data_IF_672642200713
#
_entry.id   IF_672642200713
#
_cell.length_a   1.000
_cell.length_b   1.000
_cell.length_c   1.000
_cell.angle_alpha   90.00
_cell.angle_beta   90.00
_cell.angle_gamma   90.00
#
_symmetry.space_group_name_H-M   'P 1'
#
loop_
_entity.id
_entity.type
_entity.pdbx_description
1 polymer ?
#
# COMPACT_ATOMS: atom_id res chain seq x y z
N UNK A 1 16.51 -14.81 -21.45
CA UNK A 1 16.92 -13.23 -21.39
C UNK A 1 17.29 -13.54 -19.52
N UNK A 2 16.84 -13.48 -19.04
CA UNK A 2 17.08 -13.28 -17.21
C UNK A 2 17.58 -14.68 -16.80
N UNK A 3 17.70 -15.88 -17.37
CA UNK A 3 18.66 -16.97 -16.97
C UNK A 3 19.70 -16.54 -17.36
N UNK A 4 20.38 -16.12 -18.58
CA UNK A 4 22.05 -16.07 -18.86
C UNK A 4 22.33 -14.60 -18.12
N UNK A 5 21.28 -13.34 -17.45
CA UNK A 5 21.84 -12.39 -16.94
C UNK A 5 21.98 -13.07 -15.49
N UNK A 6 21.24 -13.72 -14.96
CA UNK A 6 21.40 -14.34 -13.20
C UNK A 6 22.51 -15.06 -13.23
N UNK A 7 23.63 -16.06 -14.50
CA UNK A 7 24.31 -16.73 -14.26
C UNK A 7 25.65 -15.89 -14.20
N UNK A 8 25.24 -14.43 -14.98
CA UNK A 8 26.83 -14.08 -14.50
C UNK A 8 26.96 -12.82 -13.49
N UNK A 9 25.98 -12.57 -12.33
CA UNK A 9 25.90 -12.38 -11.53
C UNK A 9 26.54 -12.96 -10.46
N UNK A 10 27.13 -11.91 -9.46
CA UNK A 10 27.70 -12.74 -7.98
C UNK A 10 26.71 -13.12 -7.02
N UNK A 11 26.85 -14.04 -6.62
CA UNK A 11 26.10 -14.79 -5.26
C UNK A 11 25.08 -13.69 -4.51
N UNK A 12 25.93 -12.93 -4.36
CA UNK A 12 25.52 -11.56 -3.24
C UNK A 12 24.45 -10.80 -4.63
N UNK A 13 24.52 -10.32 -5.40
CA UNK A 13 23.99 -9.58 -6.15
C UNK A 13 22.83 -10.36 -6.83
N UNK A 14 23.06 -12.02 -6.91
CA UNK A 14 21.45 -12.72 -7.12
C UNK A 14 20.80 -12.69 -6.00
N UNK A 15 21.05 -13.00 -4.46
CA UNK A 15 20.56 -13.08 -3.57
C UNK A 15 19.57 -11.55 -3.52
N UNK A 16 20.34 -10.06 -3.22
CA UNK A 16 19.75 -8.66 -3.75
C UNK A 16 18.67 -9.05 -4.17
N UNK A 17 18.84 -9.51 -5.75
CA UNK A 17 17.82 -9.52 -6.79
C UNK A 17 16.80 -10.37 -6.32
N UNK A 18 16.54 -11.40 -5.60
CA UNK A 18 16.00 -12.62 -5.27
C UNK A 18 14.96 -11.71 -3.99
N UNK A 19 15.48 -10.61 -2.99
CA UNK A 19 14.83 -10.23 -2.13
C UNK A 19 14.19 -8.76 -2.84
N UNK A 20 14.90 -8.24 -3.96
CA UNK A 20 14.11 -7.30 -4.32
C UNK A 20 12.65 -7.38 -5.18
N UNK A 21 12.78 -8.78 -5.69
CA UNK A 21 11.48 -8.97 -6.01
C UNK A 21 10.44 -9.40 -5.28
N UNK A 22 11.10 -9.72 -4.20
CA UNK A 22 9.87 -10.19 -3.17
C UNK A 22 9.66 -8.78 -2.74
N UNK A 23 9.99 -7.71 -2.55
CA UNK A 23 10.06 -6.54 -1.85
C UNK A 23 9.12 -6.02 -3.55
N UNK A 24 9.37 -5.99 -3.95
CA UNK A 24 8.23 -5.51 -4.96
C UNK A 24 6.66 -5.89 -4.86
N UNK A 25 6.79 -7.52 -5.13
CA UNK A 25 5.59 -8.16 -4.70
C UNK A 25 4.55 -7.54 -3.94
N UNK A 26 5.54 -7.63 -2.58
CA UNK A 26 4.77 -7.16 -1.17
C UNK A 26 4.34 -5.40 -1.69
N UNK A 27 5.11 -4.80 -2.31
CA UNK A 27 4.76 -3.50 -2.35
C UNK A 27 3.92 -3.89 -3.41
N UNK A 28 3.60 -4.15 -4.47
CA UNK A 28 2.25 -4.51 -5.18
C UNK A 28 0.98 -5.32 -4.66
N UNK A 29 1.13 -5.98 -3.59
CA UNK A 29 -0.02 -6.35 -3.08
C UNK A 29 -0.42 -5.12 -2.01
N UNK A 30 0.29 -4.52 -1.47
CA UNK A 30 0.02 -3.42 -0.07
C UNK A 30 -0.47 -2.15 -0.98
N UNK A 31 -0.23 -2.03 -2.06
CA UNK A 31 -0.79 -0.71 -2.84
C UNK A 31 -2.11 -1.44 -3.59
N UNK A 32 -2.30 -2.84 -3.68
CA UNK A 32 -3.75 -2.89 -4.41
C UNK A 32 -4.99 -3.51 -3.37
N UNK A 33 -4.19 -3.47 -2.26
CA UNK A 33 -5.06 -3.72 -0.94
C UNK A 33 -5.23 -2.17 -0.70
N UNK A 34 -4.65 -1.22 -0.48
CA UNK A 34 -5.23 -0.12 0.06
C UNK A 34 -6.16 0.60 -0.55
N UNK A 35 -5.51 0.32 -2.14
CA UNK A 35 -6.44 0.93 -3.30
C UNK A 35 -7.95 0.51 -3.19
N UNK A 36 -7.91 -1.06 -2.64
CA UNK A 36 -9.80 -1.43 -2.13
C UNK A 36 -10.46 -0.85 -1.10
N UNK A 37 -9.72 -0.77 -0.07
CA UNK A 37 -10.23 -0.62 1.12
C UNK A 37 -11.24 0.76 1.09
N UNK A 38 -11.04 1.71 0.53
CA UNK A 38 -11.64 3.11 0.59
C UNK A 38 -12.97 2.41 0.38
N UNK A 39 -12.98 1.48 -1.36
CA UNK A 39 -14.51 1.63 -1.75
C UNK A 39 -15.07 0.72 -1.62
N UNK A 40 -14.65 -0.41 -0.88
CA UNK A 40 -15.49 -1.03 -0.09
C UNK A 40 -16.23 -1.04 1.30
N UNK A 41 -15.84 0.00 1.73
CA UNK A 41 -16.10 1.00 3.25
C UNK A 41 -17.09 1.57 2.90
N UNK A 42 -17.26 2.70 1.41
CA UNK A 42 -18.34 3.56 0.79
C UNK A 42 -19.14 2.53 0.25
N UNK A 43 -19.22 1.47 0.03
CA UNK A 43 -20.06 0.60 -0.56
C UNK A 43 -21.31 0.12 0.63
N UNK A 44 -20.81 -0.59 1.78
CA UNK A 44 -20.98 -0.59 2.77
C UNK A 44 -22.51 0.05 3.37
N UNK A 45 -21.61 1.10 3.93
CA UNK A 45 -22.06 2.72 4.02
C UNK A 45 -23.46 3.26 3.57
N UNK A 46 -23.33 3.23 1.85
CA UNK A 46 -23.35 3.27 0.70
C UNK A 46 -25.31 2.43 0.81
N UNK A 47 -25.11 1.07 0.78
CA UNK A 47 -26.32 0.08 1.06
C UNK A 47 -26.87 0.31 2.26
N UNK A 48 -26.11 0.71 3.09
CA UNK A 48 -27.67 1.45 4.61
C UNK A 48 -28.17 2.78 4.29
N UNK A 49 -28.13 3.65 3.32
CA UNK A 49 -28.42 4.08 3.16
C UNK A 49 -29.37 3.70 1.78
N UNK A 50 -29.31 2.93 0.93
CA UNK A 50 -29.99 2.34 0.03
C UNK A 50 -31.54 2.18 0.80
N UNK A 51 -31.00 0.81 1.91
CA UNK A 51 -31.87 0.23 3.08
C UNK A 51 -32.91 1.54 3.32
N UNK A 52 -32.24 2.10 3.90
CA UNK A 52 -33.04 3.13 4.46
C UNK A 52 -34.05 4.31 3.65
N UNK A 53 -33.52 4.26 2.24
CA UNK A 53 -34.21 5.23 1.53
C UNK A 53 -35.25 4.29 0.75
N UNK A 54 -34.95 2.84 0.68
CA UNK A 54 -36.29 2.36 0.12
C UNK A 54 -37.25 2.07 1.42
N UNK A 55 -36.85 1.47 2.99
CA UNK A 55 -37.95 1.93 3.88
C UNK A 55 -38.49 2.67 4.12
N UNK A 56 -38.08 4.31 3.84
CA UNK A 56 -38.92 5.71 3.74
C UNK A 56 -39.73 5.91 2.29
N UNK A 57 -39.54 5.45 1.34
CA UNK A 57 -40.02 5.19 -0.16
C UNK A 57 -41.22 4.47 -0.10
N UNK A 58 -40.87 3.29 1.06
CA UNK A 58 -42.18 2.12 0.90
C UNK A 58 -43.68 2.91 2.41
N UNK A 59 -42.45 3.83 3.53
CA UNK A 59 -43.41 4.13 4.33
C UNK A 59 -44.48 5.42 3.86
N UNK A 60 -43.57 5.96 2.86
CA UNK A 60 -44.65 7.13 2.12
C UNK A 60 -45.03 7.03 0.91
N UNK A 61 -45.32 5.65 0.33
CA UNK A 61 -46.58 4.84 -0.49
C UNK A 61 -47.43 4.15 0.61
N UNK A 62 -47.01 3.87 1.58
CA UNK A 62 -48.44 3.34 2.81
C UNK A 62 -48.90 3.91 3.09
N UNK A 63 -48.28 4.99 3.43
CA UNK A 63 -48.89 6.44 4.16
C UNK A 63 -49.95 7.35 3.53
N UNK A 64 -49.71 6.96 1.92
CA UNK A 64 -50.22 7.62 0.80
C UNK A 64 -50.01 9.17 1.01
N UNK A 65 -48.50 9.90 1.39
CA UNK A 65 -48.55 10.63 1.29
C UNK A 65 -48.38 11.34 0.43
N UNK A 66 -48.90 12.48 0.12
CA UNK A 66 -48.60 13.21 -1.07
C UNK A 66 -47.52 14.04 -1.19
N UNK A 67 -46.15 13.98 -2.71
CA UNK A 67 -44.99 14.68 -2.69
C UNK A 67 -44.88 15.72 -2.76
N UNK A 68 -45.53 16.86 -2.03
CA UNK A 68 -45.34 18.39 -1.81
C UNK A 68 -45.17 18.88 -0.26
N UNK A 69 -44.42 20.04 -0.08
CA UNK A 69 -43.69 20.46 0.90
C UNK A 69 -44.36 20.20 2.29
N UNK A 70 -45.31 20.82 2.17
CA UNK A 70 -46.68 20.93 3.51
C UNK A 70 -46.89 18.51 4.09
N UNK A 71 -46.85 18.18 3.39
CA UNK A 71 -47.24 16.31 3.55
C UNK A 71 -45.81 16.03 3.95
N UNK A 72 -44.82 16.38 3.16
CA UNK A 72 -43.24 15.90 3.49
C UNK A 72 -42.52 16.31 4.36
N UNK A 73 -43.40 17.55 4.89
CA UNK A 73 -42.57 18.39 6.53
C UNK A 73 -43.14 17.44 7.31
N UNK A 74 -44.53 17.09 7.43
CA UNK A 74 -45.39 16.55 8.24
C UNK A 74 -44.87 14.90 8.44
N UNK A 75 -44.54 14.26 7.43
CA UNK A 75 -44.26 12.93 7.22
C UNK A 75 -42.69 12.72 8.02
N UNK A 76 -42.13 14.05 8.31
CA UNK A 76 -40.08 13.70 8.72
C UNK A 76 -40.81 14.26 10.21
N UNK A 77 -41.78 14.98 10.68
CA UNK A 77 -42.20 15.26 11.78
C UNK A 77 -42.20 14.16 12.49
N UNK A 78 -43.48 13.23 11.63
CA UNK A 78 -44.04 12.05 12.90
C UNK A 78 -42.89 10.67 12.53
N UNK A 79 -41.74 10.70 11.66
CA UNK A 79 -40.89 9.65 11.32
C UNK A 79 -39.74 10.18 11.75
N UNK A 80 -39.24 11.17 12.32
CA UNK A 80 -38.14 11.81 12.67
C UNK A 80 -36.81 10.61 13.46
N UNK A 81 -37.80 9.48 14.19
CA UNK A 81 -36.63 8.58 14.69
C UNK A 81 -35.53 7.78 13.75
N UNK A 82 -36.45 7.70 12.71
CA UNK A 82 -35.93 6.66 11.24
C UNK A 82 -34.69 7.16 10.97
N UNK A 83 -34.02 8.80 11.16
CA UNK A 83 -33.30 9.21 10.81
C UNK A 83 -32.52 10.14 11.77
N UNK A 84 -32.63 9.42 13.18
CA UNK A 84 -31.58 9.19 14.13
C UNK A 84 -29.96 9.73 14.05
N UNK A 85 -29.17 8.48 13.29
CA UNK A 85 -28.32 8.45 12.91
C UNK A 85 -27.65 8.64 11.43
N UNK A 86 -28.72 9.33 10.85
CA UNK A 86 -28.48 10.38 9.59
C UNK A 86 -28.13 11.76 9.98
N UNK A 87 -27.02 12.33 9.13
CA UNK A 87 -27.12 13.84 9.36
C UNK A 87 -28.07 15.01 8.35
N UNK A 88 -28.45 14.46 7.52
CA UNK A 88 -29.63 14.92 6.35
C UNK A 88 -30.03 14.08 5.47
N UNK A 89 -31.46 14.58 5.41
CA UNK A 89 -32.61 13.84 4.73
C UNK A 89 -32.81 15.02 3.72
N UNK A 90 -32.89 14.85 2.57
CA UNK A 90 -33.28 15.83 1.91
C UNK A 90 -34.26 15.16 0.61
N UNK A 91 -35.51 16.16 0.33
CA UNK A 91 -36.52 15.46 -0.28
C UNK A 91 -36.64 16.60 -1.44
N UNK A 92 -37.06 16.63 -2.88
CA UNK A 92 -36.48 17.32 -4.01
C UNK A 92 -37.72 17.00 -4.84
N UNK A 93 -38.88 17.51 -5.81
CA UNK A 93 -40.05 17.03 -6.20
C UNK A 93 -39.28 16.85 -7.93
N UNK A 94 -39.93 15.91 -8.94
CA UNK A 94 -39.38 15.82 -10.10
C UNK A 94 -38.87 17.16 -10.87
N UNK A 95 -39.68 18.53 -10.12
CA UNK A 95 -38.07 19.68 -11.12
C UNK A 95 -36.93 20.44 -10.04
N UNK A 96 -36.36 19.46 -9.62
CA UNK A 96 -35.35 19.43 -8.65
C UNK A 96 -35.85 20.61 -7.48
N UNK A 97 -36.55 20.72 -7.04
CA UNK A 97 -37.15 21.89 -6.31
C UNK A 97 -36.93 21.58 -4.62
N UNK A 98 -36.46 21.86 -3.49
CA UNK A 98 -36.31 21.27 -2.32
C UNK A 98 -37.78 21.34 -1.67
N UNK A 99 -38.29 20.31 -1.68
CA UNK A 99 -39.47 20.06 -0.68
C UNK A 99 -39.88 19.36 0.91
N UNK A 100 -38.68 18.79 1.45
CA UNK A 100 -38.24 18.63 2.84
C UNK A 100 -37.11 18.44 2.95
N UNK A 101 -36.43 18.99 4.18
CA UNK A 101 -35.38 18.97 4.93
C UNK A 101 -35.08 18.57 5.88
N UNK A 102 -34.15 17.68 6.89
CA UNK A 102 -33.93 17.15 8.39
C UNK A 102 -33.16 18.49 8.96
N UNK A 103 -32.86 19.02 8.05
CA UNK A 103 -31.84 20.32 8.55
C UNK A 103 -32.75 21.52 8.81
N UNK A 104 -33.50 21.39 8.09
CA UNK A 104 -34.42 22.93 8.43
C UNK A 104 -35.63 22.92 9.40
N UNK A 105 -35.78 21.56 9.79
CA UNK A 105 -37.05 20.88 10.72
C UNK A 105 -36.58 21.53 12.58
N UNK A 106 -35.66 21.58 12.34
CA UNK A 106 -34.99 21.23 14.25
C UNK A 106 -35.30 20.05 14.89
N UNK A 107 -35.25 19.04 14.70
CA UNK A 107 -35.33 17.68 14.41
C UNK A 107 -34.57 17.58 15.94
N UNK A 108 -33.52 17.98 16.35
CA UNK A 108 -32.73 18.22 17.88
C UNK A 108 -32.66 19.44 18.32
N UNK A 109 -33.51 19.10 19.67
CA UNK A 109 -33.22 20.23 20.60
C UNK A 109 -32.59 20.83 21.05
N UNK A 110 -31.05 20.31 20.76
CA UNK A 110 -29.98 21.03 21.38
C UNK A 110 -29.75 22.19 19.64
N UNK A 111 -29.76 22.00 18.33
CA UNK A 111 -29.96 22.58 17.62
C UNK A 111 -30.54 24.00 17.42
N UNK A 112 -31.92 23.56 18.09
CA UNK A 112 -32.51 25.26 18.14
C UNK A 112 -31.86 26.27 19.44
N UNK A 113 -31.32 25.38 20.42
CA UNK A 113 -30.80 26.35 21.16
C UNK A 113 -29.48 27.44 20.75
N UNK A 114 -28.78 26.23 19.94
CA UNK A 114 -27.52 27.03 19.21
C UNK A 114 -27.90 28.18 18.26
N UNK A 115 -28.87 27.98 17.64
CA UNK A 115 -29.04 28.68 16.65
C UNK A 115 -29.97 29.88 17.47
N UNK A 116 -30.45 30.30 18.62
CA UNK A 116 -31.26 30.96 19.33
C UNK A 116 -29.86 31.68 20.18
N UNK A 117 -28.76 31.26 20.34
CA UNK A 117 -27.82 32.34 20.80
C UNK A 117 -26.99 32.58 19.38
N UNK A 118 -26.77 32.21 18.37
CA UNK A 118 -26.53 32.67 16.68
C UNK A 118 -27.31 34.06 16.16
N UNK A 119 -28.73 33.75 16.67
CA UNK A 119 -29.55 35.18 16.43
C UNK A 119 -29.12 36.00 17.66
N UNK A 120 -29.22 35.69 18.46
CA UNK A 120 -29.20 37.09 19.43
C UNK A 120 -27.89 37.53 18.89
N UNK A 121 -26.75 36.54 18.97
CA UNK A 121 -25.69 37.43 18.45
C UNK A 121 -25.36 38.02 16.95
N UNK A 122 -26.49 37.68 16.13
CA UNK A 122 -26.57 38.89 14.93
C UNK A 122 -27.27 40.07 14.97
N UNK A 123 -27.77 40.17 15.81
CA UNK A 123 -28.89 40.94 16.45
C UNK A 123 -27.94 41.99 17.01
N UNK A 124 -27.32 41.83 18.05
CA UNK A 124 -26.04 42.52 19.08
C UNK A 124 -25.39 43.26 18.37
N UNK A 125 -25.04 42.54 16.95
CA UNK A 125 -23.76 43.07 16.64
C UNK A 125 -23.76 43.54 14.61
N UNK A 126 -25.31 43.23 14.85
CA UNK A 126 -25.88 43.90 12.88
C UNK A 126 -25.35 45.16 12.59
N UNK A 127 -24.33 46.31 13.79
CA UNK A 127 -23.50 47.27 13.19
C UNK A 127 -22.82 47.44 12.76
N UNK A 128 -21.91 45.89 12.93
CA UNK A 128 -20.08 45.39 12.71
C UNK A 128 -20.36 44.88 11.70
N UNK A 129 -21.33 43.65 11.24
CA UNK A 129 -21.22 42.71 10.12
C UNK A 129 -21.76 43.35 8.93
N UNK A 130 -22.38 44.64 8.66
CA UNK A 130 -22.72 45.08 7.95
C UNK A 130 -21.06 45.56 6.19
N UNK A 131 -20.04 45.64 7.17
CA UNK A 131 -18.70 46.03 6.78
C UNK A 131 -18.13 44.73 6.49
N UNK A 132 -18.14 43.70 6.60
CA UNK A 132 -17.57 42.42 6.77
C UNK A 132 -18.51 41.72 5.42
N UNK A 133 -19.71 41.68 4.95
CA UNK A 133 -20.34 41.19 4.17
C UNK A 133 -19.80 41.56 2.48
N UNK A 134 -19.37 42.88 2.13
CA UNK A 134 -18.66 43.24 1.07
C UNK A 134 -17.64 43.48 0.59
N UNK A 135 -16.27 42.39 1.13
CA UNK A 135 -14.96 42.11 0.81
C UNK A 135 -15.07 40.51 0.74
N UNK A 136 -15.57 39.81 0.74
CA UNK A 136 -15.36 38.71 -0.21
C UNK A 136 -15.45 38.10 -1.00
N UNK A 137 -15.51 38.36 -2.13
CA UNK A 137 -15.02 38.23 -3.60
C UNK A 137 -13.79 37.97 -3.81
N UNK A 138 -13.00 36.77 -3.20
CA UNK A 138 -12.05 36.29 -3.13
C UNK A 138 -12.21 35.36 -4.20
N UNK A 139 -12.08 35.10 -4.99
CA UNK A 139 -11.76 34.20 -6.34
C UNK A 139 -10.59 33.29 -6.21
N UNK A 140 -11.04 31.94 -5.42
CA UNK A 140 -10.07 31.43 -4.83
C UNK A 140 -11.09 29.70 -5.58
N UNK A 141 -10.13 29.73 -7.22
CA UNK A 141 -10.39 28.72 -7.40
C UNK A 141 -9.74 27.19 -6.59
N UNK A 142 -10.74 26.48 -6.33
CA UNK A 142 -10.52 25.47 -5.75
C UNK A 142 -11.60 24.30 -6.14
N UNK A 143 -10.79 23.48 -7.36
CA UNK A 143 -11.94 22.90 -7.84
C UNK A 143 -12.31 21.29 -6.96
N UNK A 144 -13.90 21.47 -6.47
CA UNK A 144 -14.56 19.92 -5.80
C UNK A 144 -15.23 20.50 -5.09
N UNK A 145 -15.97 21.51 -4.78
CA UNK A 145 -17.54 21.90 -4.55
C UNK A 145 -18.43 21.84 -5.38
N UNK A 146 -18.46 20.59 -5.89
CA UNK A 146 -19.65 20.30 -6.63
C UNK A 146 -20.75 20.12 -6.03
N UNK A 147 -21.97 21.13 -5.84
CA UNK A 147 -23.40 21.79 -5.14
C UNK A 147 -23.72 20.65 -5.17
N UNK A 148 -24.67 20.14 -4.47
CA UNK A 148 -25.82 18.69 -4.56
C UNK A 148 -26.35 18.97 -5.71
N UNK A 149 -27.27 20.08 -6.21
CA UNK A 149 -28.08 20.70 -6.96
C UNK A 149 -27.13 19.95 -8.03
N UNK A 150 -26.37 20.33 -8.67
CA UNK A 150 -25.21 20.10 -9.80
C UNK A 150 -25.29 18.44 -9.89
N UNK A 151 -25.04 18.26 -8.89
CA UNK A 151 -25.13 16.24 -9.01
C UNK A 151 -26.58 15.41 -9.17
N UNK A 152 -27.23 16.38 -8.27
CA UNK A 152 -28.58 16.12 -8.28
C UNK A 152 -28.96 16.19 -9.88
N UNK A 153 -29.12 17.18 -10.51
CA UNK A 153 -28.79 17.83 -11.90
C UNK A 153 -28.51 16.38 -12.79
N UNK A 154 -26.86 16.24 -12.57
CA UNK A 154 -26.32 15.22 -13.54
C UNK A 154 -27.14 13.70 -13.39
N UNK A 155 -27.62 13.72 -12.12
CA UNK A 155 -27.78 12.32 -12.04
C UNK A 155 -29.49 12.25 -12.37
N UNK A 156 -30.39 13.19 -12.05
CA UNK A 156 -31.49 13.00 -13.43
C UNK A 156 -31.51 12.96 -15.00
N UNK A 157 -30.77 13.29 -15.84
CA UNK A 157 -30.20 13.77 -17.01
C UNK A 157 -28.98 11.91 -17.35
N UNK A 158 -28.45 11.38 -16.69
CA UNK A 158 -27.53 10.61 -16.34
C UNK A 158 -28.48 9.48 -17.12
N UNK A 159 -27.73 8.17 -17.65
CA UNK A 159 -27.81 6.76 -18.13
C UNK A 159 -28.32 6.03 -17.16
N UNK A 160 -28.30 5.99 -15.63
CA UNK A 160 -27.92 5.67 -14.34
C UNK A 160 -29.41 5.88 -14.03
N UNK A 161 -30.07 6.95 -14.60
CA UNK A 161 -31.22 7.46 -13.52
C UNK A 161 -32.19 6.04 -13.20
N UNK A 162 -32.67 6.01 -11.65
CA UNK A 162 -33.34 4.63 -11.38
C UNK A 162 -32.52 3.73 -10.48
N UNK A 163 -31.15 4.33 -10.92
CA UNK A 163 -30.19 3.32 -9.82
C UNK A 163 -29.42 4.10 -8.22
N UNK A 164 -29.31 3.68 -7.39
CA UNK A 164 -28.89 4.45 -6.29
C UNK A 164 -27.20 5.13 -6.77
N UNK A 165 -27.25 5.90 -6.16
CA UNK A 165 -26.25 7.00 -6.75
C UNK A 165 -25.41 7.42 -5.42
N UNK A 166 -24.17 7.24 -5.06
CA UNK A 166 -22.98 7.50 -3.91
C UNK A 166 -22.10 8.03 -4.32
N UNK A 167 -21.91 9.16 -3.73
CA UNK A 167 -20.88 10.27 -4.09
C UNK A 167 -20.13 10.94 -2.75
N UNK A 168 -18.87 11.24 -2.50
CA UNK A 168 -18.31 12.15 -1.25
C UNK A 168 -17.66 13.47 -1.42
N UNK A 169 -17.99 13.84 -0.42
CA UNK A 169 -17.71 15.47 -0.62
C UNK A 169 -16.91 15.12 1.01
N UNK A 170 -15.79 15.98 0.62
CA UNK A 170 -14.56 16.64 1.52
C UNK A 170 -14.88 18.33 1.68
N UNK A 171 -15.52 18.65 2.85
CA UNK A 171 -15.30 19.95 3.43
C UNK A 171 -15.22 20.40 4.62
N UNK A 172 -14.18 21.53 4.85
CA UNK A 172 -13.84 21.66 5.89
C UNK A 172 -13.32 20.91 6.88
N UNK A 173 -12.50 19.87 6.55
CA UNK A 173 -11.92 18.38 6.97
C UNK A 173 -13.29 17.65 7.25
N UNK A 174 -14.32 17.50 7.26
CA UNK A 174 -15.11 16.71 7.24
C UNK A 174 -15.98 15.98 5.89
N UNK A 175 -15.73 14.73 5.80
CA UNK A 175 -16.19 13.75 4.83
C UNK A 175 -17.27 12.96 5.36
N UNK A 176 -17.81 13.40 4.31
CA UNK A 176 -19.56 13.45 4.01
C UNK A 176 -19.89 12.40 2.86
N UNK A 177 -20.70 11.50 2.93
CA UNK A 177 -21.63 10.18 2.27
C UNK A 177 -22.74 10.71 1.70
N UNK A 178 -23.05 11.07 0.41
CA UNK A 178 -24.63 11.79 0.25
C UNK A 178 -24.37 10.16 -1.00
N UNK A 179 -25.98 9.93 -0.46
CA UNK A 179 -26.70 8.87 -1.61
C UNK A 179 -27.82 9.61 -2.14
N UNK A 180 -28.51 9.55 -3.62
CA UNK A 180 -29.52 10.09 -4.15
C UNK A 180 -30.11 8.87 -4.60
N UNK A 181 -31.58 8.70 -4.60
CA UNK A 181 -32.22 8.12 -5.47
C UNK A 181 -33.27 8.39 -5.67
N UNK A 182 -33.99 8.26 -6.89
CA UNK A 182 -35.41 8.65 -7.44
C UNK A 182 -36.09 7.95 -6.94
N UNK A 183 -37.52 8.52 -6.56
CA UNK A 183 -38.86 8.27 -6.09
C UNK A 183 -39.78 7.92 -7.11
N UNK A 184 -40.15 6.73 -7.36
CA UNK A 184 -40.81 6.65 -8.40
C UNK A 184 -42.62 6.02 -7.64
N UNK A 185 -43.77 6.12 -8.32
CA UNK A 185 -44.70 6.07 -7.74
C UNK A 185 -45.82 5.74 -8.75
N UNK A 186 -46.64 4.51 -9.24
CA UNK A 186 -47.67 4.19 -10.55
C UNK A 186 -46.59 3.81 -12.26
N UNK A 187 -45.24 4.39 -11.66
CA UNK A 187 -44.28 3.77 -12.86
C UNK A 187 -43.77 5.84 -13.49
N UNK A 188 -44.48 6.68 -12.46
CA UNK A 188 -44.02 8.11 -12.40
C UNK A 188 -42.76 8.35 -11.28
N UNK A 189 -41.88 8.99 -12.35
CA UNK A 189 -40.72 9.50 -11.58
C UNK A 189 -41.53 11.27 -10.37
N UNK A 190 -42.09 11.04 -9.21
CA UNK A 190 -42.11 12.12 -8.72
C UNK A 190 -41.62 12.72 -7.73
N UNK A 191 -39.85 12.30 -7.55
CA UNK A 191 -38.82 13.67 -7.18
C UNK A 191 -37.71 12.31 -6.51
N UNK A 192 -36.97 13.28 -5.76
CA UNK A 192 -35.57 12.58 -5.30
C UNK A 192 -35.79 12.72 -4.23
N UNK A 193 -34.83 11.45 -3.09
CA UNK A 193 -34.67 11.15 -1.91
C UNK A 193 -32.68 10.79 -1.86
N UNK A 194 -32.39 12.45 -1.41
CA UNK A 194 -30.79 12.27 -0.52
C UNK A 194 -30.17 12.34 0.59
N UNK A 195 -29.88 11.16 0.85
CA UNK A 195 -29.30 11.15 2.16
C UNK A 195 -28.12 11.60 2.21
N UNK A 196 -27.46 12.06 3.20
CA UNK A 196 -25.98 12.88 3.76
C UNK A 196 -25.70 12.30 5.70
N UNK A 197 -24.42 11.49 5.15
CA UNK A 197 -23.93 11.06 6.51
C UNK A 197 -22.82 11.38 6.81
N UNK A 198 -21.99 11.73 7.96
CA UNK A 198 -21.20 12.20 8.43
C UNK A 198 -20.20 10.75 8.05
N UNK A 199 -18.51 10.58 7.32
CA UNK A 199 -18.12 9.34 6.96
C UNK A 199 -16.75 9.63 7.38
N UNK A 200 -16.78 10.92 8.54
CA UNK A 200 -15.30 11.04 9.23
C UNK A 200 -14.49 9.45 9.60
N UNK A 201 -15.77 8.65 10.09
CA UNK A 201 -15.07 6.98 10.69
C UNK A 201 -14.55 6.71 9.44
N UNK A 202 -15.09 6.55 8.23
CA UNK A 202 -14.42 6.23 7.40
C UNK A 202 -13.22 6.64 6.56
N UNK A 203 -13.09 7.62 6.73
CA UNK A 203 -11.68 8.47 6.57
C UNK A 203 -11.15 8.12 7.78
N UNK A 204 -11.25 8.12 8.90
CA UNK A 204 -10.09 7.43 10.16
C UNK A 204 -9.73 6.06 9.88
N UNK A 205 -10.87 5.01 9.98
CA UNK A 205 -10.31 3.99 9.59
C UNK A 205 -9.71 3.77 8.46
N UNK A 206 -9.60 4.24 7.37
CA UNK A 206 -8.74 4.38 6.09
C UNK A 206 -7.40 5.10 6.60
N UNK A 207 -7.35 6.12 7.24
CA UNK A 207 -5.97 6.38 7.87
C UNK A 207 -4.72 5.63 8.18
N UNK A 208 -5.87 4.54 9.70
CA UNK A 208 -5.50 4.18 10.21
C UNK A 208 -4.84 2.91 9.69
N UNK A 209 -5.84 2.33 9.11
CA UNK A 209 -5.09 0.91 7.70
C UNK A 209 -3.79 1.28 7.06
N UNK A 210 -3.90 2.17 6.32
CA UNK A 210 -3.24 2.95 5.77
C UNK A 210 -1.97 2.92 6.43
N UNK A 211 -2.02 3.90 7.20
CA UNK A 211 -0.26 3.94 8.44
C UNK A 211 -0.65 2.56 8.83
N UNK A 212 -0.87 1.82 9.45
CA UNK A 212 -0.79 0.62 9.74
C UNK A 212 0.42 -0.32 8.88
N UNK A 213 -0.34 -0.55 7.46
CA UNK A 213 0.51 -1.34 6.36
C UNK A 213 1.66 -0.17 6.24
N UNK A 214 1.50 0.40 6.21
CA UNK A 214 3.03 1.65 5.54
C UNK A 214 3.84 1.24 6.81
N UNK A 215 3.75 1.13 8.17
CA UNK A 215 4.64 0.58 9.07
C UNK A 215 4.90 -0.62 9.30
N UNK A 216 3.94 -1.74 8.84
CA UNK A 216 4.57 -3.18 8.62
C UNK A 216 5.26 -3.52 7.59
N UNK A 217 5.22 -2.47 6.34
CA UNK A 217 5.98 -2.64 5.06
C UNK A 217 7.41 -2.52 5.20
N UNK A 218 7.28 -0.92 5.90
CA UNK A 218 8.38 -0.60 6.25
C UNK A 218 9.65 -1.83 7.21
N UNK A 219 8.60 -2.21 8.41
CA UNK A 219 9.20 -3.44 9.48
C UNK A 219 9.59 -4.43 8.26
N UNK A 220 9.11 -4.83 7.89
CA UNK A 220 9.21 -6.09 6.90
C UNK A 220 10.73 -5.61 5.45
N UNK A 221 10.82 -4.19 5.19
CA UNK A 221 11.74 -3.81 4.79
C UNK A 221 13.19 -3.80 4.89
N UNK A 222 13.52 -3.45 6.65
CA UNK A 222 14.30 -3.18 7.44
C UNK A 222 14.80 -4.78 8.15
N UNK A 223 13.74 -5.94 8.46
CA UNK A 223 13.89 -7.00 8.51
C UNK A 223 14.77 -7.78 7.35
N UNK A 224 14.36 -7.34 6.48
CA UNK A 224 15.27 -8.00 5.20
C UNK A 224 16.06 -7.30 5.07
N UNK A 225 16.67 -5.88 5.06
CA UNK A 225 18.30 -5.21 4.97
C UNK A 225 18.93 -6.04 6.11
N UNK A 226 18.40 -6.20 7.16
CA UNK A 226 19.62 -7.21 8.19
C UNK A 226 19.49 -8.51 7.68
N UNK A 227 18.48 -8.92 7.54
CA UNK A 227 19.08 -10.41 6.98
C UNK A 227 20.01 -10.68 6.18
N UNK A 228 19.74 -9.52 5.44
CA UNK A 228 20.69 -9.47 3.86
C UNK A 228 22.07 -9.29 4.54
N UNK A 229 22.40 -8.05 5.33
CA UNK A 229 23.37 -7.83 5.67
C UNK A 229 24.28 -8.98 6.46
N UNK A 230 23.33 -9.91 7.42
CA UNK A 230 23.99 -11.28 7.85
C UNK A 230 24.53 -12.19 7.23
N UNK A 231 23.54 -12.44 6.50
CA UNK A 231 23.68 -13.36 4.96
C UNK A 231 25.24 -12.99 4.28
N UNK A 232 25.04 -11.93 3.96
CA UNK A 232 26.60 -11.20 2.94
C UNK A 232 27.76 -11.50 4.28
N UNK A 233 27.98 -11.05 5.15
CA UNK A 233 28.37 -11.34 6.34
C UNK A 233 29.46 -12.32 6.89
N UNK A 234 28.09 -13.24 7.32
CA UNK A 234 28.01 -14.86 7.79
C UNK A 234 28.77 -15.69 7.23
N UNK A 235 27.99 -15.64 5.66
CA UNK A 235 27.75 -17.05 4.78
C UNK A 235 29.09 -16.44 3.85
N UNK A 236 28.33 -15.40 2.81
CA UNK A 236 28.68 -15.13 1.48
C UNK A 236 30.64 -14.41 1.42
N UNK A 237 30.73 -13.74 2.34
CA UNK A 237 31.90 -13.52 2.36
C UNK A 237 32.78 -14.84 2.73
N UNK A 238 32.90 -15.66 3.93
CA UNK A 238 33.79 -16.67 3.67
C UNK A 238 33.96 -17.41 2.62
N UNK A 239 32.67 -17.88 2.22
CA UNK A 239 32.45 -18.78 1.02
C UNK A 239 33.39 -18.45 -0.35
N UNK A 240 33.22 -16.76 -0.34
CA UNK A 240 33.55 -16.09 -1.61
C UNK A 240 35.40 -16.17 -1.17
N UNK A 241 35.84 -16.56 0.38
CA UNK A 241 36.95 -16.30 0.58
C UNK A 241 37.70 -18.05 0.49
N UNK A 242 36.68 -18.66 0.54
CA UNK A 242 37.44 -19.95 0.95
C UNK A 242 37.55 -20.84 -1.42
N UNK A 243 36.73 -20.17 -1.80
CA UNK A 243 36.53 -19.74 -3.34
C UNK A 243 38.17 -19.22 -3.75
N UNK A 244 38.37 -18.24 -3.41
CA UNK A 244 39.24 -17.55 -3.48
C UNK A 244 40.43 -18.35 -3.29
N UNK A 245 41.04 -18.96 -2.31
CA UNK A 245 42.00 -19.93 -1.69
C UNK A 245 42.26 -21.16 -3.04
N UNK A 246 41.09 -21.87 -3.32
CA UNK A 246 41.31 -22.67 -3.78
C UNK A 246 41.36 -22.09 -5.11
N UNK A 247 41.23 -21.13 -5.68
CA UNK A 247 42.19 -20.75 -6.91
C UNK A 247 43.84 -19.93 -7.06
N UNK A 248 43.85 -19.82 -5.83
CA UNK A 248 45.52 -19.21 -5.75
C UNK A 248 46.24 -20.56 -5.29
N UNK A 249 45.39 -21.54 -4.89
CA UNK A 249 46.48 -22.93 -4.63
C UNK A 249 46.83 -23.45 -6.28
N UNK A 250 45.69 -23.50 -6.89
CA UNK A 250 45.22 -24.08 -8.28
C UNK A 250 46.74 -23.17 -9.05
N UNK A 251 46.53 -21.95 -9.19
CA UNK A 251 47.68 -21.08 -9.70
C UNK A 251 48.82 -21.02 -9.51
N UNK A 252 48.85 -21.64 -8.68
CA UNK A 252 50.94 -21.60 -8.00
C UNK A 252 51.11 -19.87 -7.34
N UNK A 253 50.16 -19.34 -7.66
CA UNK A 253 50.15 -17.80 -6.89
C UNK A 253 50.73 -17.82 -5.22
N UNK A 254 51.51 -16.92 -5.29
CA UNK A 254 51.88 -16.61 -3.47
C UNK A 254 51.71 -15.54 -2.77
N UNK A 255 50.31 -15.12 -3.04
CA UNK A 255 49.56 -14.33 -2.28
C UNK A 255 48.74 -15.32 -1.36
N UNK A 256 49.00 -14.99 -0.32
CA UNK A 256 48.63 -15.41 1.70
C UNK A 256 46.74 -14.91 1.22
N UNK A 257 46.09 -16.22 0.65
CA UNK A 257 44.87 -15.32 1.31
C UNK A 257 44.49 -15.94 2.85
N UNK A 258 44.20 -15.63 3.98
CA UNK A 258 44.37 -15.51 5.32
C UNK A 258 42.94 -16.45 5.01
N UNK A 259 43.26 -17.80 5.24
CA UNK A 259 42.00 -18.93 5.81
C UNK A 259 42.42 -19.02 6.93
N UNK A 260 43.38 -18.71 8.20
CA UNK A 260 43.32 -18.86 9.41
C UNK A 260 42.32 -18.22 10.20
N UNK A 261 41.51 -17.40 9.76
CA UNK A 261 40.65 -16.41 10.60
C UNK A 261 39.08 -17.38 10.21
N UNK A 262 38.86 -18.02 8.97
CA UNK A 262 38.16 -19.08 8.82
C UNK A 262 37.94 -20.89 9.42
N UNK A 263 38.95 -20.85 9.90
CA UNK A 263 40.11 -22.07 10.67
C UNK A 263 39.36 -21.90 12.01
N UNK A 264 39.26 -20.81 12.39
CA UNK A 264 39.00 -20.44 14.11
C UNK A 264 37.87 -20.71 14.18
N UNK A 265 36.67 -20.71 13.03
CA UNK A 265 35.37 -20.68 13.68
C UNK A 265 34.69 -22.50 13.61
N UNK A 266 34.22 -22.25 14.74
CA UNK A 266 33.67 -23.52 15.00
C UNK A 266 32.31 -24.14 14.79
N UNK A 267 31.80 -23.68 13.37
CA UNK A 267 30.85 -23.85 12.67
C UNK A 267 31.25 -24.62 11.72
N UNK A 268 30.43 -25.62 10.37
CA UNK A 268 30.50 -26.25 9.28
C UNK A 268 31.26 -25.40 8.17
N UNK A 269 31.93 -24.22 8.29
CA UNK A 269 32.30 -23.33 7.33
C UNK A 269 34.03 -23.10 8.10
N UNK A 270 34.10 -23.81 9.34
CA UNK A 270 35.31 -23.58 10.18
C UNK A 270 35.88 -25.23 9.37
N UNK A 271 34.80 -25.98 9.77
CA UNK A 271 35.40 -27.60 9.28
C UNK A 271 35.69 -27.71 8.16
N UNK A 272 35.06 -26.96 7.08
CA UNK A 272 35.21 -27.40 5.89
C UNK A 272 36.74 -26.68 5.50
N UNK A 273 36.85 -25.25 6.27
CA UNK A 273 38.02 -24.56 5.93
C UNK A 273 39.14 -25.45 6.31
N UNK A 274 39.20 -26.15 7.68
CA UNK A 274 40.33 -26.84 7.74
C UNK A 274 40.88 -28.09 6.97
N UNK A 275 39.70 -28.71 6.51
CA UNK A 275 39.74 -29.63 5.82
C UNK A 275 40.37 -29.55 4.31
N UNK A 276 40.06 -28.22 3.73
CA UNK A 276 40.36 -27.25 2.61
C UNK A 276 42.08 -27.95 2.35
N UNK A 277 42.50 -26.75 3.70
CA UNK A 277 43.52 -26.56 4.05
C UNK A 277 44.71 -27.75 4.07
N UNK A 278 43.95 -29.08 4.83
CA UNK A 278 44.77 -30.21 5.05
C UNK A 278 45.20 -31.00 3.90
N UNK A 279 43.70 -30.93 3.02
CA UNK A 279 44.07 -31.35 1.38
C UNK A 279 44.79 -30.71 0.66
N UNK A 280 44.89 -29.06 0.92
CA UNK A 280 46.02 -28.51 0.20
C UNK A 280 47.19 -28.88 -0.02
N UNK A 281 47.40 -28.64 1.64
CA UNK A 281 48.98 -29.34 2.28
C UNK A 281 49.13 -30.80 1.67
N UNK A 282 48.42 -31.44 1.64
CA UNK A 282 48.80 -33.00 1.07
C UNK A 282 48.90 -33.09 0.02
N UNK A 283 48.10 -32.49 -0.99
CA UNK A 283 48.63 -32.30 -2.62
C UNK A 283 49.97 -31.56 -2.60
N UNK A 284 50.38 -30.29 -2.21
CA UNK A 284 51.22 -29.83 -2.14
C UNK A 284 52.88 -30.45 -1.96
N UNK A 285 52.57 -31.32 -0.81
CA UNK A 285 53.82 -32.72 -0.48
C UNK A 285 53.83 -33.57 -1.43
N UNK A 286 52.59 -33.52 -2.45
CA UNK A 286 52.50 -34.87 -3.40
C UNK A 286 53.22 -33.90 -4.82
N UNK A 287 53.10 -32.86 -4.79
CA UNK A 287 53.68 -32.73 -6.18
C UNK A 287 55.08 -32.08 -5.82
N UNK A 288 55.80 -32.05 -4.28
CA UNK A 288 57.40 -31.43 -4.44
C UNK A 288 57.47 -33.05 -4.11
N UNK A 289 57.29 -34.07 -3.95
CA UNK A 289 57.48 -35.77 -4.11
C UNK A 289 58.14 -35.64 -5.22
N UNK A 290 56.84 -35.47 -6.23
CA UNK A 290 56.93 -35.60 -7.92
C UNK A 290 57.92 -35.04 -8.34
N UNK A 291 58.04 -33.93 -8.19
CA UNK A 291 59.27 -32.36 -9.00
C UNK A 291 60.66 -33.60 -8.46
N UNK A 292 60.99 -33.63 -6.84
CA UNK A 292 62.32 -33.94 -6.14
C UNK A 292 62.20 -35.30 -7.30
N UNK A 293 61.35 -36.47 -7.50
CA UNK A 293 61.72 -37.68 -7.79
C UNK A 293 61.66 -37.73 -9.27
N UNK A 294 61.20 -36.63 -10.22
CA UNK A 294 61.76 -36.27 -11.73
C UNK A 294 62.91 -35.87 -11.94
N UNK A 295 63.50 -34.92 -10.93
CA UNK A 295 64.91 -34.25 -11.02
C UNK A 295 66.05 -35.47 -10.85
N UNK A 296 65.60 -36.32 -9.08
CA UNK A 296 66.93 -38.01 -9.50
C UNK A 296 66.36 -38.54 -10.68
N UNK A 297 65.30 -38.42 -10.89
CA UNK A 297 65.63 -39.56 -12.13
C UNK A 297 66.46 -39.10 -13.53
N UNK A 298 65.93 -37.82 -13.83
CA UNK A 298 66.76 -36.98 -14.94
C UNK A 298 68.15 -37.40 -14.56
N UNK A 299 68.83 -37.01 -13.11
CA UNK A 299 70.30 -37.03 -12.76
C UNK A 299 70.64 -38.23 -12.81
N UNK A 300 70.51 -39.37 -12.62
CA UNK A 300 69.94 -41.14 -12.91
C UNK A 300 70.46 -41.35 -14.14
N UNK A 301 69.36 -40.57 -15.17
CA UNK A 301 69.92 -41.18 -16.67
C UNK A 301 70.81 -40.43 -16.91
N UNK A 302 70.97 -39.33 -16.93
CA UNK A 302 72.00 -38.50 -17.01
C UNK A 302 73.81 -38.75 -17.19
N UNK A 303 73.54 -39.32 -15.87
CA UNK A 303 75.35 -40.04 -15.31
C UNK A 303 75.17 -41.22 -16.87
N UNK A 304 74.42 -42.00 -16.63
CA UNK A 304 74.91 -43.65 -17.75
C UNK A 304 75.12 -42.98 -19.34
N UNK A 305 74.23 -42.03 -19.74
CA UNK A 305 74.22 -41.62 -20.80
C UNK A 305 75.16 -40.76 -20.91
N UNK A 306 76.30 -40.17 -20.06
CA UNK A 306 77.01 -38.90 -19.99
C UNK A 306 78.61 -40.57 -20.48
N UNK A 307 78.54 -41.39 -19.87
CA UNK A 307 79.26 -42.72 -19.59
C UNK A 307 79.00 -43.08 -20.97
N UNK A 308 78.28 -43.20 -21.81
CA UNK A 308 77.90 -44.35 -23.03
C UNK A 308 78.41 -43.12 -23.98
N UNK A 309 78.38 -41.22 -23.62
CA UNK A 309 78.91 -40.80 -24.75
C UNK A 309 80.44 -40.85 -24.89
N UNK A 310 81.30 -40.66 -23.53
CA UNK A 310 82.42 -40.39 -23.56
C UNK A 310 83.20 -41.99 -23.83
N UNK A 311 82.27 -43.17 -23.86
CA UNK A 311 82.97 -44.38 -24.24
C UNK A 311 82.95 -44.72 -25.69
N UNK A 312 81.85 -43.69 -26.28
CA UNK A 312 82.03 -43.93 -28.03
C UNK A 312 82.46 -42.97 -29.07
N UNK A 313 83.32 -41.75 -27.76
CA UNK A 313 84.21 -40.78 -28.24
C UNK A 313 85.34 -41.64 -28.07
N UNK A 314 85.74 -42.36 -27.44
CA UNK A 314 87.20 -43.22 -27.38
C UNK A 314 87.01 -44.28 -28.26
N UNK A 315 86.21 -44.80 -29.54
CA UNK A 315 86.29 -45.62 -30.72
C UNK A 315 86.92 -45.22 -31.96
#
# INVERSE_FOLDING_TARGET
MLSNFLKNLSILKKFLFINSIFFTIIGLFTFVYLKNVQPNLIKKKSSNHIEVINNTIDNLTRLNVKFVEKDIRKFLFSTRFLFQNLDRVIFFDNKLNLIGDTDTLDLDPRSFSQRLDTIELEVLDSKTTKKITEEKNIDIGNENNVSLNDVLLNYATSKNFGIPFTFTEEEFNKFKLTTIKNVMKDGENIGYLAITENANDIKAAIDERKTFVIRTAIAVGIVILIFSFVLNRYFLKPIKNLVSYTKIIKNKDTKKTNIDTLKLRKDELGLLSSSLDDMTLELQKRISHAENFSTDLVHEIRNPLASLKSASEIL
#
